data_IF_373282929358
#
_entry.id   IF_373282929358
#
_cell.length_a   1.000
_cell.length_b   1.000
_cell.length_c   1.000
_cell.angle_alpha   90.00
_cell.angle_beta   90.00
_cell.angle_gamma   90.00
#
_symmetry.space_group_name_H-M   'P 1'
#
loop_
_entity.id
_entity.type
_entity.pdbx_description
1 polymer ?
#
# COMPACT_ATOMS: atom_id res chain seq x y z
N UNK A 1 10.81 -8.13 -8.82
CA UNK A 1 10.05 -6.90 -8.32
C UNK A 1 11.44 -5.95 -8.35
N UNK A 2 10.85 -4.74 -9.00
CA UNK A 2 11.80 -2.99 -8.72
C UNK A 2 11.06 -2.50 -8.15
N UNK A 3 12.25 -2.56 -6.70
CA UNK A 3 12.22 -1.11 -6.01
C UNK A 3 12.96 -0.04 -6.79
N UNK A 4 12.42 0.89 -7.90
CA UNK A 4 12.56 1.82 -7.43
C UNK A 4 13.07 3.03 -6.47
N UNK A 5 13.70 3.27 -6.44
CA UNK A 5 14.19 4.84 -5.24
C UNK A 5 13.21 5.64 -5.63
N UNK A 6 11.94 5.93 -5.00
CA UNK A 6 11.23 7.05 -5.07
C UNK A 6 11.65 8.31 -4.72
N UNK A 7 11.43 9.12 -5.30
CA UNK A 7 11.37 10.70 -4.35
C UNK A 7 11.15 10.63 -3.10
N UNK A 8 11.97 11.08 -2.54
CA UNK A 8 11.84 11.18 -1.10
C UNK A 8 11.74 9.73 -0.45
N UNK A 9 10.18 10.06 0.34
CA UNK A 9 9.99 9.36 1.34
C UNK A 9 8.66 8.06 0.59
N UNK A 10 8.67 8.02 -0.47
CA UNK A 10 7.97 7.18 -1.68
C UNK A 10 8.54 5.79 -2.38
N UNK A 11 7.71 5.03 -1.65
CA UNK A 11 7.59 3.39 -2.24
C UNK A 11 7.09 3.33 -3.62
N UNK A 12 7.46 3.27 -4.54
CA UNK A 12 6.70 2.63 -5.64
C UNK A 12 6.71 0.61 -5.57
N UNK A 13 5.92 0.27 -5.61
CA UNK A 13 5.62 -0.96 -6.07
C UNK A 13 4.86 -1.12 -7.19
N UNK A 14 5.51 -2.22 -7.84
CA UNK A 14 5.37 -2.66 -9.33
C UNK A 14 5.62 -4.67 -9.59
N UNK A 15 5.13 -4.93 -10.10
CA UNK A 15 4.87 -6.57 -10.03
C UNK A 15 5.23 -6.55 -11.72
N UNK A 16 5.71 -7.58 -12.42
CA UNK A 16 5.52 -7.82 -13.79
C UNK A 16 5.90 -9.42 -13.57
N UNK A 17 4.95 -10.01 -14.77
CA UNK A 17 5.04 -11.42 -14.57
C UNK A 17 3.57 -11.98 -15.08
N UNK A 18 3.42 -13.16 -14.95
CA UNK A 18 2.03 -14.33 -15.22
C UNK A 18 1.30 -13.97 -13.87
N UNK A 19 0.19 -13.58 -14.39
CA UNK A 19 -0.70 -13.55 -13.02
C UNK A 19 -1.12 -14.89 -12.55
N UNK A 20 -1.62 -15.31 -13.83
CA UNK A 20 -1.83 -17.20 -13.49
C UNK A 20 -1.10 -18.12 -12.69
N UNK A 21 0.53 -17.62 -13.20
CA UNK A 21 1.49 -18.67 -12.31
C UNK A 21 1.19 -18.02 -11.11
N UNK A 22 1.07 -16.65 -10.34
CA UNK A 22 0.93 -16.39 -9.27
C UNK A 22 0.18 -16.98 -8.41
N UNK A 23 -1.09 -16.93 -9.05
CA UNK A 23 -2.25 -18.11 -8.37
C UNK A 23 -1.94 -19.39 -8.35
N UNK A 24 -0.98 -19.68 -9.20
CA UNK A 24 -0.97 -21.34 -9.40
C UNK A 24 -0.18 -21.68 -8.05
N UNK A 25 0.83 -20.70 -7.85
CA UNK A 25 1.93 -20.60 -6.65
C UNK A 25 1.15 -20.69 -5.38
N UNK A 26 0.28 -19.70 -5.27
CA UNK A 26 -0.72 -19.30 -3.76
C UNK A 26 -1.72 -20.61 -4.03
N UNK A 27 -2.06 -21.14 -4.79
CA UNK A 27 -3.29 -22.48 -4.34
C UNK A 27 -1.98 -23.93 -3.98
N UNK A 28 -0.77 -23.75 -4.83
CA UNK A 28 0.24 -24.53 -3.89
C UNK A 28 0.34 -24.09 -2.50
N UNK A 29 1.05 -22.63 -2.04
CA UNK A 29 0.66 -22.69 -0.52
C UNK A 29 -0.52 -22.81 0.24
N UNK A 30 -1.73 -23.31 -0.25
CA UNK A 30 -3.02 -23.42 0.49
C UNK A 30 -2.87 -24.83 0.55
N UNK A 31 -3.22 -25.40 -0.58
CA UNK A 31 -3.07 -27.26 -0.64
C UNK A 31 -1.99 -27.85 0.12
N UNK A 32 -0.88 -27.31 0.27
CA UNK A 32 0.16 -28.12 0.80
C UNK A 32 0.57 -27.44 2.41
N UNK A 33 -0.07 -26.57 3.04
CA UNK A 33 -0.17 -25.95 3.93
C UNK A 33 0.94 -26.76 5.10
N UNK A 34 0.57 -28.18 5.43
CA UNK A 34 0.95 -28.51 6.50
C UNK A 34 2.59 -29.06 6.38
N UNK A 35 2.78 -29.25 5.05
CA UNK A 35 4.45 -29.28 4.51
C UNK A 35 5.02 -28.17 5.14
N UNK A 36 6.49 -28.96 5.62
CA UNK A 36 7.03 -27.90 6.71
C UNK A 36 7.74 -26.60 5.84
N UNK A 37 8.65 -26.82 4.50
CA UNK A 37 8.71 -25.55 3.82
C UNK A 37 7.84 -25.01 2.82
N UNK A 38 6.73 -25.32 2.78
CA UNK A 38 5.60 -24.04 2.33
C UNK A 38 5.07 -23.62 3.33
N UNK A 39 5.29 -23.87 4.53
CA UNK A 39 4.92 -22.91 5.99
C UNK A 39 6.10 -21.75 6.26
N UNK A 40 7.52 -22.66 5.90
CA UNK A 40 8.11 -21.59 6.28
C UNK A 40 8.34 -20.09 4.97
N UNK A 41 7.95 -20.89 3.74
CA UNK A 41 7.83 -19.69 2.90
C UNK A 41 6.46 -18.91 3.39
N UNK A 42 5.26 -19.42 3.39
CA UNK A 42 4.50 -18.37 4.13
C UNK A 42 4.59 -17.86 4.98
N UNK A 43 5.52 -18.15 6.05
CA UNK A 43 5.81 -17.08 7.52
C UNK A 43 6.81 -16.25 6.75
N UNK A 44 7.60 -16.26 6.76
CA UNK A 44 8.63 -15.49 5.28
C UNK A 44 7.44 -14.35 4.63
N UNK A 45 6.85 -14.92 4.18
CA UNK A 45 5.67 -13.82 3.53
C UNK A 45 4.86 -12.88 4.28
N UNK A 46 4.43 -13.85 5.34
CA UNK A 46 3.75 -12.90 6.78
C UNK A 46 4.57 -12.31 7.44
N UNK A 47 6.21 -12.20 7.37
CA UNK A 47 7.07 -11.25 7.66
C UNK A 47 7.21 -10.08 7.59
N UNK A 48 7.41 -10.51 6.26
CA UNK A 48 7.58 -9.54 4.81
C UNK A 48 6.48 -8.54 4.94
N UNK A 49 4.89 -8.72 4.46
CA UNK A 49 3.75 -8.17 4.28
C UNK A 49 4.14 -6.89 5.99
N UNK A 50 4.11 -7.91 7.28
CA UNK A 50 4.10 -7.25 8.48
C UNK A 50 5.17 -5.77 8.70
N UNK A 51 6.66 -6.34 7.50
CA UNK A 51 7.28 -5.24 7.86
C UNK A 51 6.99 -3.82 6.76
N UNK A 52 6.34 -4.11 5.33
CA UNK A 52 5.54 -3.33 4.76
C UNK A 52 4.36 -2.59 5.72
N UNK A 53 3.40 -3.14 6.26
CA UNK A 53 2.58 -2.27 7.04
C UNK A 53 3.26 -1.46 8.19
N UNK A 54 4.26 -1.49 8.66
CA UNK A 54 5.22 -1.11 9.58
C UNK A 54 6.33 0.13 9.04
N UNK A 55 6.31 0.07 7.99
CA UNK A 55 7.11 1.31 7.38
C UNK A 55 6.65 2.61 7.46
N UNK A 56 7.48 3.35 8.15
CA UNK A 56 7.28 4.94 7.79
C UNK A 56 7.30 5.94 6.54
N UNK A 57 7.16 5.22 5.57
CA UNK A 57 7.26 5.84 4.26
C UNK A 57 5.95 5.30 3.40
N UNK A 58 5.38 6.80 2.67
CA UNK A 58 4.26 6.26 1.72
C UNK A 58 4.38 5.15 0.70
N UNK A 59 3.18 3.89 0.60
CA UNK A 59 3.73 3.08 -0.42
C UNK A 59 2.61 3.23 -1.13
N UNK A 60 2.95 3.39 -2.67
CA UNK A 60 2.53 3.53 -4.04
C UNK A 60 2.07 2.42 -4.25
N UNK A 61 1.03 1.64 -5.15
CA UNK A 61 1.23 0.48 -5.71
C UNK A 61 0.80 1.17 -7.20
N UNK A 62 2.28 0.64 -8.24
CA UNK A 62 1.07 1.07 -9.48
C UNK A 62 1.36 -0.51 -10.46
N UNK A 63 0.10 -0.38 -10.51
CA UNK A 63 -0.63 -1.46 -11.27
C UNK A 63 -1.05 -1.51 -12.87
N UNK A 64 0.39 -1.53 -13.46
CA UNK A 64 0.75 -1.39 -15.15
C UNK A 64 0.48 -2.28 -15.56
N UNK A 65 0.18 -2.45 -17.08
CA UNK A 65 -0.09 -3.68 -17.72
C UNK A 65 0.90 -4.99 -18.03
N UNK A 66 1.27 -6.28 -18.28
CA UNK A 66 1.75 -7.09 -17.58
C UNK A 66 2.11 -7.29 -16.15
N UNK A 67 1.77 -6.46 -15.07
CA UNK A 67 1.39 -6.78 -13.49
C UNK A 67 0.62 -8.31 -13.26
N UNK A 68 1.53 -8.32 -11.95
CA UNK A 68 0.96 -10.04 -11.92
C UNK A 68 0.37 -10.02 -10.27
N UNK A 69 -0.04 -8.72 -9.90
CA UNK A 69 -0.85 -8.79 -8.71
C UNK A 69 -2.08 -9.95 -8.33
N UNK A 70 -1.69 -10.95 -7.77
CA UNK A 70 -2.70 -12.20 -7.73
C UNK A 70 -2.63 -12.93 -6.34
N UNK A 71 -3.48 -12.77 -5.60
CA UNK A 71 -3.28 -13.83 -4.40
C UNK A 71 -2.72 -12.76 -3.61
N UNK A 72 -1.40 -13.58 -2.83
CA UNK A 72 -0.74 -13.18 -2.23
C UNK A 72 0.05 -12.21 -2.34
N UNK A 73 0.28 -11.75 -3.71
CA UNK A 73 0.75 -10.48 -4.14
C UNK A 73 -0.07 -9.59 -3.76
N UNK A 74 -1.52 -9.74 -4.45
CA UNK A 74 -2.17 -8.29 -4.04
C UNK A 74 -2.07 -8.20 -2.55
N UNK A 75 -1.67 -9.08 -1.93
CA UNK A 75 -1.81 -8.19 -0.30
C UNK A 75 -0.45 -7.03 -0.35
N UNK A 76 0.19 -6.38 -1.20
CA UNK A 76 0.68 -5.29 -1.46
C UNK A 76 -0.08 -4.41 -1.67
N UNK A 77 -1.16 -4.09 -2.76
CA UNK A 77 -1.91 -3.50 -2.62
C UNK A 77 -2.54 -2.88 -1.58
N UNK A 78 -3.55 -3.58 -1.16
CA UNK A 78 -3.50 -3.62 0.64
C UNK A 78 -3.30 -2.82 1.47
N UNK A 79 -1.96 -2.76 1.45
CA UNK A 79 -0.98 -2.54 2.18
C UNK A 79 -0.33 -1.10 2.19
N UNK A 80 -0.86 -1.09 0.35
CA UNK A 80 -0.27 0.31 0.21
C UNK A 80 -1.24 1.46 0.74
N UNK A 81 -0.77 2.97 0.79
CA UNK A 81 -1.82 3.86 1.11
C UNK A 81 -1.94 4.51 -0.12
N UNK A 82 -1.70 4.31 -1.07
CA UNK A 82 -2.74 4.56 -2.76
C UNK A 82 -2.05 3.30 -3.82
N UNK A 83 -3.14 2.96 -4.31
CA UNK A 83 -3.07 1.90 -5.46
C UNK A 83 -3.73 2.24 -6.96
N UNK A 84 -2.65 3.07 -8.17
CA UNK A 84 -3.07 3.38 -9.04
C UNK A 84 -3.09 1.76 -9.84
N UNK A 85 -4.34 1.75 -10.78
CA UNK A 85 -4.21 1.29 -11.95
C UNK A 85 -4.52 1.31 -13.04
N UNK A 86 -3.79 0.86 -14.45
CA UNK A 86 -4.20 1.45 -15.86
C UNK A 86 -5.00 0.73 -16.03
N UNK A 87 -6.08 1.61 -17.44
CA UNK A 87 -7.21 1.56 -18.05
C UNK A 87 -6.30 0.52 -19.40
N UNK A 88 -6.67 -0.45 -19.93
CA UNK A 88 -6.50 -1.34 -21.70
C UNK A 88 -5.06 -1.26 -21.04
N UNK A 89 -4.01 -1.39 -22.65
CA UNK A 89 -2.96 -1.39 -22.83
C UNK A 89 -1.63 0.05 -23.15
N UNK A 90 -0.67 0.34 -22.65
CA UNK A 90 -0.26 1.37 -23.23
C UNK A 90 0.22 0.99 -24.60
N UNK A 91 -0.13 2.47 -25.24
CA UNK A 91 0.42 2.34 -26.65
C UNK A 91 1.43 1.61 -27.45
N UNK A 92 2.74 2.18 -26.29
CA UNK A 92 4.00 1.45 -26.44
C UNK A 92 4.50 0.06 -25.71
N UNK A 93 3.83 -0.17 -25.53
CA UNK A 93 4.22 -2.16 -24.32
C UNK A 93 3.43 -2.89 -25.27
N UNK A 94 3.65 -4.10 -25.44
CA UNK A 94 3.34 -5.53 -25.71
C UNK A 94 2.26 -6.46 -24.54
N UNK A 95 2.84 -5.49 -23.30
CA UNK A 95 2.08 -6.34 -22.33
C UNK A 95 0.49 -6.40 -22.19
N UNK A 96 -0.02 -7.79 -21.78
CA UNK A 96 -1.54 -7.72 -21.59
C UNK A 96 -1.87 -6.35 -20.66
N UNK A 97 -2.97 -6.38 -20.50
CA UNK A 97 -3.88 -5.15 -20.06
C UNK A 97 -3.59 -5.33 -18.54
N UNK A 98 -3.87 -4.94 -17.71
CA UNK A 98 -3.48 -4.79 -15.97
C UNK A 98 -4.56 -5.50 -15.65
N UNK A 99 -4.39 -6.22 -14.89
CA UNK A 99 -5.60 -7.41 -14.18
C UNK A 99 -5.16 -7.73 -12.80
N UNK A 100 -6.27 -7.52 -11.96
CA UNK A 100 -5.68 -7.84 -10.40
C UNK A 100 -6.72 -9.52 -10.30
N UNK A 101 -5.97 -10.02 -9.19
CA UNK A 101 -7.11 -11.09 -8.88
C UNK A 101 -6.64 -11.49 -7.30
N UNK A 102 -8.16 -11.89 -6.39
CA UNK A 102 -8.35 -12.40 -5.50
C UNK A 102 -7.97 -13.88 -5.66
N UNK A 103 -7.44 -14.28 -3.86
CA UNK A 103 -7.42 -15.51 -3.58
C UNK A 103 -8.17 -16.06 -2.31
N UNK A 104 -8.10 -16.83 -2.16
CA UNK A 104 -8.55 -17.61 -0.53
C UNK A 104 -7.52 -17.09 0.56
N UNK A 105 -6.19 -16.80 -0.26
CA UNK A 105 -4.93 -16.03 0.75
C UNK A 105 -5.39 -15.06 1.33
N UNK A 106 -5.82 -13.98 0.69
CA UNK A 106 -6.48 -12.58 1.13
C UNK A 106 -7.62 -12.23 2.08
N UNK A 107 -8.49 -13.40 2.53
CA UNK A 107 -9.48 -13.48 3.33
C UNK A 107 -8.77 -13.85 4.78
N UNK A 108 -8.22 -14.93 5.19
CA UNK A 108 -7.53 -14.88 6.41
C UNK A 108 -6.32 -15.62 7.01
N UNK A 109 -5.40 -15.54 5.56
CA UNK A 109 -3.62 -16.30 5.46
C UNK A 109 -3.19 -15.61 6.44
N UNK A 110 -2.88 -14.10 5.45
CA UNK A 110 -2.13 -12.77 6.01
C UNK A 110 -2.67 -11.94 6.68
N UNK A 111 -2.74 -12.37 8.03
CA UNK A 111 -3.46 -10.92 8.58
C UNK A 111 -2.24 -10.35 9.27
N UNK A 112 -2.77 -9.27 9.54
CA UNK A 112 -2.04 -7.59 10.14
C UNK A 112 -1.20 -8.25 11.88
N UNK A 113 -0.74 -7.64 12.28
CA UNK A 113 -0.41 -7.47 13.00
C UNK A 113 -1.38 -7.66 14.37
N UNK A 114 -2.27 -6.69 14.60
CA UNK A 114 -3.73 -6.37 14.74
C UNK A 114 -4.38 -7.43 15.01
N UNK A 115 -4.23 -8.75 13.89
CA UNK A 115 -5.25 -10.13 13.83
C UNK A 115 -6.22 -10.06 13.11
N UNK A 116 -6.47 -8.72 12.18
CA UNK A 116 -7.07 -8.98 10.55
C UNK A 116 -6.47 -8.43 9.98
N UNK A 117 -7.00 -8.97 8.40
CA UNK A 117 -6.86 -8.90 7.43
C UNK A 117 -6.46 -7.72 6.99
N UNK A 118 -5.68 -7.34 5.86
CA UNK A 118 -5.90 -5.80 5.33
C UNK A 118 -7.01 -5.77 4.39
N UNK A 119 -8.00 -6.35 3.73
CA UNK A 119 -8.70 -6.40 3.00
C UNK A 119 -10.01 -5.97 4.34
N UNK A 120 -9.70 -6.77 5.57
CA UNK A 120 -11.13 -6.40 6.75
C UNK A 120 -10.69 -4.73 6.86
N UNK A 121 -8.82 -4.65 7.32
CA UNK A 121 -8.87 -3.34 7.77
C UNK A 121 -9.54 -2.14 6.34
N UNK A 122 -9.81 -2.31 5.04
CA UNK A 122 -9.65 -1.55 3.95
C UNK A 122 -11.07 -1.45 4.02
N UNK A 123 -11.79 -2.32 4.36
CA UNK A 123 -13.61 -2.37 4.59
C UNK A 123 -14.32 -2.42 6.17
N UNK A 124 -13.39 -1.56 6.97
CA UNK A 124 -13.68 -1.93 8.59
C UNK A 124 -15.30 -1.09 8.14
N UNK A 125 -15.79 -1.73 8.89
CA UNK A 125 -17.50 -1.48 9.60
C UNK A 125 -18.13 -1.88 8.26
N UNK A 126 -17.29 -2.82 6.80
CA UNK A 126 -18.33 -2.67 5.88
C UNK A 126 -18.18 -4.57 5.61
N UNK A 127 -18.38 -5.37 6.34
CA UNK A 127 -18.12 -6.82 6.31
C UNK A 127 -18.92 -7.49 5.53
N UNK A 128 -20.72 -6.85 4.53
CA UNK A 128 -20.68 -6.91 3.86
C UNK A 128 -19.98 -7.01 2.11
N UNK A 129 -19.33 -6.20 1.89
CA UNK A 129 -18.14 -6.08 0.91
C UNK A 129 -17.56 -7.10 0.94
N UNK A 130 -16.53 -7.93 2.37
CA UNK A 130 -15.49 -8.50 1.58
C UNK A 130 -16.75 -9.95 2.09
N UNK A 131 -17.97 -10.44 1.48
CA UNK A 131 -18.75 -11.51 1.47
C UNK A 131 -18.90 -10.82 -0.28
N UNK A 132 -18.94 -10.41 -0.59
CA UNK A 132 -18.94 -9.91 -2.03
C UNK A 132 -18.48 -9.96 -2.99
N UNK A 133 -16.85 -9.61 -1.79
CA UNK A 133 -15.52 -10.15 -2.81
C UNK A 133 -14.96 -11.32 -2.62
N UNK A 134 -15.41 -12.27 -1.50
CA UNK A 134 -14.93 -13.67 -1.77
C UNK A 134 -15.80 -14.79 -2.88
N UNK A 135 -16.88 -14.07 -3.23
CA UNK A 135 -17.64 -14.76 -4.52
C UNK A 135 -16.60 -13.77 -5.85
N UNK A 136 -15.60 -13.21 -5.68
CA UNK A 136 -14.85 -12.91 -6.80
C UNK A 136 -13.43 -13.66 -6.68
N UNK A 137 -13.23 -14.38 -6.07
CA UNK A 137 -12.01 -15.51 -6.00
C UNK A 137 -11.92 -16.48 -7.27
N UNK A 138 -10.43 -15.73 -7.59
CA UNK A 138 -9.72 -16.22 -8.79
C UNK A 138 -10.76 -15.81 -9.95
N UNK A 139 -11.21 -14.91 -10.11
CA UNK A 139 -11.92 -14.12 -11.29
C UNK A 139 -10.76 -12.84 -11.39
N UNK A 140 -10.84 -12.55 -12.68
CA UNK A 140 -9.57 -11.58 -13.09
C UNK A 140 -10.45 -9.96 -13.20
N UNK A 141 -9.77 -9.24 -12.35
CA UNK A 141 -10.69 -7.48 -12.61
C UNK A 141 -9.78 -7.28 -13.28
N UNK A 142 -10.21 -6.40 -13.86
CA UNK A 142 -9.85 -5.28 -14.61
C UNK A 142 -9.96 -4.09 -13.87
N UNK A 143 -9.64 -3.03 -14.17
CA UNK A 143 -9.46 -1.29 -13.37
C UNK A 143 -10.86 -1.52 -13.33
N UNK A 144 -11.77 -1.52 -14.14
CA UNK A 144 -13.13 -0.73 -13.73
C UNK A 144 -13.71 -1.39 -12.73
N UNK A 145 -13.62 -2.82 -12.63
CA UNK A 145 -14.17 -3.71 -11.71
C UNK A 145 -13.46 -3.52 -10.43
N UNK A 146 -11.82 -3.02 -10.46
CA UNK A 146 -11.18 -3.30 -9.13
C UNK A 146 -11.30 -1.64 -8.59
N UNK A 147 -11.78 -0.77 -9.10
CA UNK A 147 -12.05 0.32 -8.93
C UNK A 147 -13.28 0.59 -8.08
N UNK A 148 -14.75 0.22 -8.91
CA UNK A 148 -15.60 -0.31 -8.38
C UNK A 148 -15.82 -0.95 -7.17
N UNK A 149 -15.59 -2.16 -6.85
CA UNK A 149 -15.29 -3.05 -6.16
C UNK A 149 -14.27 -1.90 -4.69
N UNK A 150 -13.46 -1.20 -4.82
CA UNK A 150 -13.26 -0.58 -4.39
C UNK A 150 -11.55 -1.03 -3.81
N UNK A 151 -10.94 -1.78 -4.37
CA UNK A 151 -9.29 -2.84 -4.14
C UNK A 151 -8.84 -2.09 -4.73
N UNK A 152 -8.65 -0.94 -5.54
CA UNK A 152 -7.89 0.00 -5.82
C UNK A 152 -8.03 1.36 -5.78
N UNK A 153 -7.38 2.64 -5.34
CA UNK A 153 -7.78 3.61 -5.23
C UNK A 153 -8.21 4.65 -6.55
N UNK A 154 -7.52 4.30 -7.56
CA UNK A 154 -7.77 5.11 -8.65
C UNK A 154 -7.43 4.26 -10.02
N UNK A 155 -7.78 4.68 -11.35
CA UNK A 155 -7.66 4.42 -12.66
C UNK A 155 -7.77 5.42 -13.19
N UNK A 156 -6.67 5.17 -14.22
CA UNK A 156 -6.21 6.05 -15.24
C UNK A 156 -5.99 5.82 -16.60
N UNK A 157 -6.54 5.81 -18.03
CA UNK A 157 -5.86 5.69 -18.95
C UNK A 157 -4.26 5.97 -19.23
N UNK A 158 -3.69 5.88 -20.53
CA UNK A 158 -1.90 5.54 -21.08
C UNK A 158 -2.20 7.27 -20.85
N UNK A 159 -2.97 8.13 -21.05
CA UNK A 159 -2.61 9.63 -21.47
C UNK A 159 -2.77 10.45 -19.93
N UNK A 160 -3.43 9.95 -18.99
CA UNK A 160 -3.15 10.74 -17.61
C UNK A 160 -2.42 9.78 -17.04
N UNK A 161 -1.64 9.01 -17.26
CA UNK A 161 -1.23 8.06 -16.56
C UNK A 161 -0.19 8.47 -15.95
N UNK A 162 0.75 9.02 -16.86
CA UNK A 162 1.92 9.24 -16.02
C UNK A 162 2.08 10.75 -14.73
N UNK A 163 1.14 11.62 -16.00
CA UNK A 163 0.68 12.68 -15.23
C UNK A 163 0.12 12.72 -14.01
N UNK A 164 -0.88 12.54 -13.53
CA UNK A 164 -1.44 11.44 -12.37
C UNK A 164 -0.30 11.06 -11.08
N UNK A 165 0.29 10.16 -11.66
CA UNK A 165 1.27 9.52 -10.55
C UNK A 165 2.62 10.47 -10.19
N UNK A 166 2.79 11.31 -11.03
CA UNK A 166 4.02 12.37 -11.14
C UNK A 166 3.58 13.57 -10.33
N UNK A 167 2.00 13.73 -10.49
CA UNK A 167 1.69 14.86 -9.93
C UNK A 167 1.24 14.10 -8.01
N UNK A 168 1.08 12.93 -8.03
CA UNK A 168 1.12 12.37 -6.86
C UNK A 168 2.46 12.22 -6.02
N UNK A 169 3.26 11.89 -6.63
CA UNK A 169 4.89 11.83 -6.16
C UNK A 169 5.56 13.01 -5.69
N UNK A 170 4.88 14.24 -6.53
CA UNK A 170 5.81 15.24 -6.46
C UNK A 170 4.90 16.06 -5.07
N UNK A 171 3.58 16.09 -5.26
CA UNK A 171 2.86 16.48 -3.81
C UNK A 171 3.52 16.04 -2.31
N UNK A 172 3.61 14.13 -2.54
CA UNK A 172 3.71 13.66 -1.20
C UNK A 172 5.19 13.89 -0.96
N UNK A 173 5.94 14.15 -1.77
CA UNK A 173 7.60 14.41 -1.60
C UNK A 173 7.85 16.06 -1.38
N UNK A 174 6.49 16.79 -1.16
CA UNK A 174 6.74 18.42 -0.80
C UNK A 174 6.44 18.22 1.11
N UNK A 175 5.92 17.03 1.10
CA UNK A 175 5.62 17.40 2.69
C UNK A 175 6.72 17.28 3.74
N UNK A 176 6.99 17.39 5.24
CA UNK A 176 8.00 16.98 6.11
C UNK A 176 8.11 15.50 6.28
N UNK A 177 9.02 15.28 6.19
CA UNK A 177 9.48 13.50 6.36
C UNK A 177 9.43 13.10 7.38
N UNK A 178 9.59 13.73 8.67
CA UNK A 178 9.05 13.15 9.94
C UNK A 178 7.40 13.70 10.24
N UNK A 179 7.06 14.75 9.44
CA UNK A 179 5.40 14.64 9.72
C UNK A 179 4.77 13.50 9.30
N UNK A 180 5.25 13.28 7.82
CA UNK A 180 4.74 11.85 6.93
C UNK A 180 4.72 10.77 7.93
N UNK A 181 5.93 10.11 8.71
CA UNK A 181 6.39 9.00 9.58
C UNK A 181 5.28 9.04 10.36
N UNK A 182 4.72 10.30 11.00
CA UNK A 182 3.84 9.96 12.30
C UNK A 182 2.38 10.07 11.30
N UNK A 183 2.08 10.62 10.44
CA UNK A 183 0.47 10.30 9.42
C UNK A 183 0.64 8.98 9.08
N UNK A 184 1.89 8.42 8.65
CA UNK A 184 1.45 6.52 8.48
C UNK A 184 1.37 5.74 9.90
N UNK A 185 2.07 6.26 10.72
CA UNK A 185 2.05 5.45 12.14
C UNK A 185 0.60 5.74 11.99
N UNK A 186 0.00 6.49 12.22
CA UNK A 186 -1.33 6.67 12.56
C UNK A 186 -2.37 6.21 12.24
N UNK A 187 -2.42 6.05 10.54
CA UNK A 187 -3.30 5.69 9.80
C UNK A 187 -3.13 4.22 9.46
N UNK A 188 -1.95 3.46 10.29
CA UNK A 188 -1.90 2.37 10.00
C UNK A 188 -2.84 1.63 11.07
N UNK A 189 -3.30 -0.38 10.60
CA UNK A 189 -3.93 -0.26 12.33
C UNK A 189 -5.24 0.29 12.36
N UNK A 190 -5.93 0.41 11.22
CA UNK A 190 -7.38 1.05 11.85
C UNK A 190 -8.14 -0.40 12.46
N UNK A 191 -8.66 -0.16 13.29
CA UNK A 191 -9.44 -1.43 13.83
C UNK A 191 -10.20 -0.72 14.99
N UNK A 192 -11.15 -1.69 16.02
CA UNK A 192 -11.47 -1.55 16.85
C UNK A 192 -10.76 -0.97 18.06
N UNK A 193 -10.59 0.38 18.06
CA UNK A 193 -9.93 0.78 19.00
C UNK A 193 -10.51 2.57 19.80
N UNK A 194 -10.01 2.61 21.08
CA UNK A 194 -11.06 3.84 21.88
C UNK A 194 -10.92 4.96 20.85
N UNK A 195 -11.41 5.94 21.55
CA UNK A 195 -10.61 7.82 20.84
C UNK A 195 -9.76 7.64 21.98
N UNK A 196 -10.05 7.74 22.79
CA UNK A 196 -8.43 7.90 23.87
C UNK A 196 -7.53 7.16 23.83
N UNK A 197 -7.55 5.66 23.30
CA UNK A 197 -6.23 4.89 22.73
C UNK A 197 -5.46 5.50 21.67
N UNK A 198 -6.83 6.00 20.67
CA UNK A 198 -6.14 6.73 19.37
C UNK A 198 -5.32 8.07 19.51
N UNK A 199 -5.83 8.97 20.77
CA UNK A 199 -5.70 10.04 21.34
C UNK A 199 -4.37 10.20 22.04
N UNK A 200 -4.44 9.47 23.02
CA UNK A 200 -3.04 9.55 23.86
C UNK A 200 -2.68 8.10 23.51
N UNK A 201 -2.38 6.95 22.73
CA UNK A 201 -1.73 6.56 22.60
C UNK A 201 -0.88 6.49 21.17
N UNK A 202 -1.39 7.62 20.33
CA UNK A 202 -1.00 7.45 18.89
C UNK A 202 -1.11 8.74 18.72
N UNK A 203 -1.80 9.78 18.19
CA UNK A 203 -1.69 11.15 17.85
C UNK A 203 -0.73 11.99 19.24
N UNK A 204 -0.96 12.01 20.04
CA UNK A 204 -0.43 12.68 20.83
C UNK A 204 1.38 12.18 21.29
N UNK A 205 1.60 10.73 21.41
CA UNK A 205 2.65 10.38 21.16
C UNK A 205 3.82 10.95 20.18
N UNK A 206 2.93 10.47 18.87
CA UNK A 206 3.88 11.19 17.40
C UNK A 206 3.87 12.55 17.31
N UNK A 207 2.96 13.06 17.84
CA UNK A 207 3.06 15.29 17.89
C UNK A 207 4.34 15.17 18.97
N UNK A 208 4.32 14.85 19.93
CA UNK A 208 5.39 14.82 20.77
C UNK A 208 6.25 14.70 20.61
N UNK A 209 6.80 13.20 19.76
CA UNK A 209 7.51 12.83 18.51
C UNK A 209 8.57 14.04 17.46
N UNK A 210 7.43 14.32 16.51
CA UNK A 210 7.37 15.59 15.61
C UNK A 210 7.84 16.85 16.14
N UNK A 211 7.42 17.18 17.37
CA UNK A 211 7.90 18.56 17.59
C UNK A 211 9.31 18.31 18.15
N UNK A 212 9.93 17.05 18.02
CA UNK A 212 11.07 17.39 18.51
C UNK A 212 12.43 17.07 17.56
N UNK A 213 11.94 16.98 16.21
CA UNK A 213 12.36 16.94 15.33
C UNK A 213 12.67 18.17 14.62
N UNK A 214 14.12 18.15 13.62
CA UNK A 214 14.51 19.02 13.12
C UNK A 214 14.12 19.58 11.66
N UNK A 215 13.05 18.63 11.21
CA UNK A 215 12.65 18.67 9.77
C UNK A 215 11.14 19.42 10.19
N UNK A 216 10.63 19.50 11.61
CA UNK A 216 9.55 20.20 11.59
C UNK A 216 9.92 21.40 12.67
N UNK A 217 10.94 21.45 13.29
CA UNK A 217 11.13 22.58 14.36
C UNK A 217 12.18 23.40 13.91
N UNK A 218 13.33 22.69 13.45
CA UNK A 218 14.42 23.42 13.02
C UNK A 218 14.30 24.54 12.74
N UNK A 219 15.67 25.60 12.09
CA UNK A 219 15.41 26.46 11.48
C UNK A 219 14.89 26.50 10.20
N UNK A 220 15.33 25.13 9.11
CA UNK A 220 14.55 25.25 8.00
C UNK A 220 13.15 24.19 8.05
N UNK A 221 12.80 24.19 8.76
CA UNK A 221 11.47 23.26 9.11
C UNK A 221 10.31 23.86 8.90
N UNK A 222 9.92 22.81 8.44
CA UNK A 222 8.25 23.22 8.01
C UNK A 222 7.33 24.13 9.21
N UNK A 223 7.59 24.29 10.92
CA UNK A 223 6.81 25.18 11.18
C UNK A 223 7.85 26.04 11.26
N UNK A 224 8.78 26.39 10.78
CA UNK A 224 9.53 27.93 11.35
C UNK A 224 9.39 28.47 9.71
N UNK A 225 9.33 27.81 9.13
CA UNK A 225 9.05 28.31 7.67
C UNK A 225 7.36 28.68 7.20
N UNK A 226 6.83 28.50 7.89
CA UNK A 226 4.94 28.44 8.09
C UNK A 226 4.87 29.55 8.02
N UNK A 227 4.13 30.03 7.24
CA UNK A 227 3.95 31.48 6.92
C UNK A 227 4.90 32.56 6.25
N UNK A 228 6.02 32.57 5.91
CA UNK A 228 7.43 32.94 5.85
C UNK A 228 7.35 33.12 4.09
N UNK A 229 6.64 32.24 3.41
CA UNK A 229 6.61 32.45 1.76
C UNK A 229 7.95 31.81 1.69
N UNK A 230 8.80 31.13 1.97
CA UNK A 230 9.84 30.43 1.81
C UNK A 230 9.83 28.68 1.88
N UNK A 231 10.55 27.91 1.22
CA UNK A 231 9.72 26.87 1.47
C UNK A 231 11.09 25.96 1.96
N UNK A 232 10.05 24.91 2.98
CA UNK A 232 11.12 24.37 4.31
C UNK A 232 12.20 23.55 3.12
N UNK A 233 13.61 23.14 4.00
CA UNK A 233 14.85 22.08 3.46
C UNK A 233 14.65 21.33 4.52
N UNK A 234 14.51 20.18 3.87
CA UNK A 234 14.56 18.88 4.73
C UNK A 234 15.41 17.89 4.59
N UNK A 235 16.15 17.32 5.85
CA UNK A 235 17.22 16.29 5.74
C UNK A 235 16.34 14.57 5.44
N UNK A 236 16.32 14.51 4.35
CA UNK A 236 15.74 13.16 4.14
C UNK A 236 16.41 11.60 4.20
N UNK A 237 17.63 11.70 4.63
CA UNK A 237 18.99 10.62 5.51
C UNK A 237 18.07 10.29 6.82
N UNK A 238 17.19 11.15 6.99
CA UNK A 238 16.57 10.68 8.51
C UNK A 238 15.27 9.84 9.01
N UNK A 239 15.07 9.02 7.62
CA UNK A 239 13.74 8.79 7.81
C UNK A 239 14.02 7.35 7.51
#
# INVERSE_FOLDING_TARGET
>A
YRSSRGLGDVYKRQSQGSLTDVLFYDDLLHKYKSQWFLKEIKHVWIRTLKRIDLTSRSLVTLIEPGSCFGGFLSEIIFASDRSYMAEGVFDESNDPEAKIALSKSNFNFFKMSNGITRLETRFLNESEKIKVLENQICNELDSQMALAMGLVTFSFDDIDWEDEVRIFLEERSSFSPDSMTGLEANLRFAGPETMETKIFGRLTAWQNWIFQRPNAVGEEGALKKYGSGNRSKFNWERV
#
